data_IF_579918786416
#
_entry.id   IF_579918786416
#
_cell.length_a   1.000
_cell.length_b   1.000
_cell.length_c   1.000
_cell.angle_alpha   90.00
_cell.angle_beta   90.00
_cell.angle_gamma   90.00
#
_symmetry.space_group_name_H-M   'P 1'
#
loop_
_entity.id
_entity.type
_entity.pdbx_description
1 polymer ?
#
# COMPACT_ATOMS: atom_id res chain seq x y z
N UNK A 1 3.24 -17.63 -67.64
CA UNK A 1 3.74 -16.89 -66.40
C UNK A 1 3.77 -18.09 -65.57
N UNK A 2 4.90 -18.64 -64.82
CA UNK A 2 5.16 -20.02 -63.80
C UNK A 2 4.71 -19.26 -62.70
N UNK A 3 4.17 -18.96 -62.12
CA UNK A 3 3.50 -18.71 -60.59
C UNK A 3 4.06 -19.84 -59.94
N UNK A 4 5.64 -19.75 -59.37
CA UNK A 4 6.33 -20.51 -58.61
C UNK A 4 6.00 -20.35 -56.69
N UNK A 5 4.89 -20.37 -56.45
CA UNK A 5 4.64 -20.07 -55.20
C UNK A 5 5.77 -20.70 -54.20
N UNK A 6 6.54 -20.18 -53.90
CA UNK A 6 7.14 -20.67 -52.81
C UNK A 6 7.17 -20.91 -51.40
N UNK A 7 6.93 -22.40 -51.06
CA UNK A 7 6.67 -22.80 -49.81
C UNK A 7 7.54 -21.92 -48.74
N UNK A 8 7.20 -20.96 -48.22
CA UNK A 8 8.03 -20.43 -47.07
C UNK A 8 7.27 -21.25 -45.81
N UNK A 9 8.24 -21.65 -45.24
CA UNK A 9 8.25 -22.39 -44.02
C UNK A 9 7.17 -22.31 -43.73
N UNK A 10 6.05 -23.20 -43.60
CA UNK A 10 4.32 -23.28 -42.75
C UNK A 10 4.80 -23.42 -41.56
N UNK A 11 5.62 -24.55 -40.99
CA UNK A 11 6.01 -24.72 -39.71
C UNK A 11 6.45 -23.27 -38.77
N UNK A 12 7.40 -22.53 -39.38
CA UNK A 12 7.66 -21.21 -38.60
C UNK A 12 6.73 -20.18 -38.33
N UNK A 13 5.66 -19.87 -39.40
CA UNK A 13 4.72 -18.85 -39.52
C UNK A 13 3.90 -19.68 -37.97
N UNK A 14 3.26 -20.90 -38.30
CA UNK A 14 2.27 -21.53 -37.22
C UNK A 14 2.76 -21.30 -35.62
N UNK A 15 4.44 -21.53 -35.52
CA UNK A 15 5.15 -21.25 -34.17
C UNK A 15 4.99 -19.98 -33.90
N UNK A 16 5.42 -19.24 -34.67
CA UNK A 16 5.18 -17.52 -34.03
C UNK A 16 4.03 -17.41 -33.85
N UNK A 17 2.63 -17.49 -34.65
CA UNK A 17 1.30 -16.88 -34.51
C UNK A 17 0.84 -17.80 -32.99
N UNK A 18 1.31 -18.91 -32.97
CA UNK A 18 1.09 -19.55 -31.47
C UNK A 18 1.77 -18.71 -29.98
N UNK A 19 2.88 -18.17 -30.32
CA UNK A 19 3.84 -17.64 -29.60
C UNK A 19 3.06 -16.15 -29.40
N UNK A 20 2.25 -15.56 -30.59
CA UNK A 20 1.91 -14.33 -30.44
C UNK A 20 0.65 -14.14 -29.75
N UNK A 21 -0.04 -15.00 -29.67
CA UNK A 21 -1.37 -15.63 -29.20
C UNK A 21 -1.33 -16.02 -27.37
N UNK A 22 -0.23 -16.60 -27.29
CA UNK A 22 0.48 -16.68 -25.62
C UNK A 22 0.77 -15.38 -25.28
N UNK A 23 1.82 -14.39 -25.95
CA UNK A 23 2.00 -13.48 -25.44
C UNK A 23 1.17 -12.21 -24.93
N UNK A 24 -0.08 -12.27 -25.23
CA UNK A 24 -1.22 -11.38 -25.48
C UNK A 24 -2.40 -12.08 -24.36
N UNK A 25 -1.76 -13.11 -23.89
CA UNK A 25 -2.76 -14.11 -22.53
C UNK A 25 -2.04 -13.96 -21.08
N UNK A 26 -0.94 -13.10 -21.17
CA UNK A 26 -0.55 -12.58 -19.52
C UNK A 26 -0.96 -11.76 -18.97
N UNK A 27 -1.82 -12.19 -18.38
CA UNK A 27 -2.74 -10.68 -17.46
C UNK A 27 -1.50 -9.74 -17.12
N UNK A 28 -1.66 -8.84 -16.88
CA UNK A 28 -0.71 -8.08 -16.84
C UNK A 28 -0.22 -7.32 -15.20
N UNK A 29 1.01 -8.12 -15.16
CA UNK A 29 1.44 -8.01 -13.48
C UNK A 29 1.32 -6.79 -12.70
N UNK A 30 0.19 -6.64 -11.93
CA UNK A 30 0.24 -5.39 -11.11
C UNK A 30 1.07 -5.91 -9.78
N UNK A 31 2.19 -4.84 -10.00
CA UNK A 31 3.15 -4.64 -8.61
C UNK A 31 2.55 -4.06 -7.56
N UNK A 32 2.38 -5.24 -6.35
CA UNK A 32 1.78 -4.37 -5.16
C UNK A 32 3.21 -3.35 -4.88
N UNK A 33 2.25 -2.49 -4.22
CA UNK A 33 2.81 -1.15 -3.43
C UNK A 33 2.56 -1.55 -2.23
N UNK A 34 4.12 -1.89 -1.53
CA UNK A 34 4.06 -1.83 -0.17
C UNK A 34 3.97 -0.65 1.02
N UNK A 35 3.61 -0.61 1.66
CA UNK A 35 3.68 0.33 2.69
C UNK A 35 3.98 0.08 4.37
N UNK A 36 5.08 0.24 5.04
CA UNK A 36 4.74 0.13 6.08
C UNK A 36 5.30 1.72 7.00
N UNK A 37 5.08 1.64 8.25
CA UNK A 37 4.83 2.59 9.10
C UNK A 37 6.68 3.05 9.28
N UNK A 38 6.90 4.33 9.14
CA UNK A 38 8.39 4.11 9.55
C UNK A 38 8.83 4.86 10.91
N UNK A 39 7.38 6.29 11.50
CA UNK A 39 7.25 6.82 12.59
C UNK A 39 6.24 7.09 13.07
N UNK A 40 5.91 6.87 14.50
CA UNK A 40 4.47 7.43 15.19
C UNK A 40 4.86 8.19 16.31
N UNK A 41 4.41 8.74 16.70
CA UNK A 41 3.92 9.69 18.14
C UNK A 41 2.37 10.13 18.45
N UNK A 42 1.92 9.37 19.35
CA UNK A 42 0.60 9.87 19.82
C UNK A 42 0.72 11.06 20.88
N UNK A 43 -0.20 11.86 20.90
CA UNK A 43 -0.44 12.90 21.74
C UNK A 43 -0.99 12.73 22.48
N UNK A 44 -2.60 12.21 22.06
CA UNK A 44 -3.70 11.45 23.51
C UNK A 44 -4.10 10.35 23.10
N UNK A 45 -4.83 9.88 24.14
CA UNK A 45 -4.77 8.35 23.86
C UNK A 45 -6.71 8.71 25.21
N UNK A 46 -7.32 8.17 24.29
CA UNK A 46 -9.26 8.06 24.70
C UNK A 46 -9.39 6.78 25.71
N UNK A 47 -8.53 6.02 26.11
CA UNK A 47 -8.80 5.19 27.19
C UNK A 47 -8.90 6.05 28.74
N UNK A 48 -9.70 5.15 29.23
CA UNK A 48 -10.26 5.27 30.71
C UNK A 48 -8.96 4.43 31.83
N UNK A 49 -8.45 5.37 32.85
CA UNK A 49 -7.95 4.91 33.81
C UNK A 49 -6.58 3.73 33.35
N UNK A 50 -5.64 4.41 33.67
CA UNK A 50 -4.04 4.22 33.26
C UNK A 50 -3.69 3.15 32.44
N UNK A 51 -4.60 2.74 31.55
CA UNK A 51 -4.81 1.63 30.54
C UNK A 51 -3.35 1.85 29.71
N UNK A 52 -3.06 0.65 29.24
CA UNK A 52 -1.90 1.27 27.98
C UNK A 52 -2.35 1.01 26.60
N UNK A 53 -2.56 2.26 26.05
CA UNK A 53 -3.14 2.34 24.94
C UNK A 53 -3.05 1.17 23.96
N UNK A 54 -4.13 0.65 23.27
CA UNK A 54 -4.16 -0.76 22.10
C UNK A 54 -4.06 -0.11 20.49
N UNK A 55 -3.15 0.51 20.37
CA UNK A 55 -3.04 1.43 18.99
C UNK A 55 -3.25 0.09 17.59
N UNK A 56 -4.39 0.69 17.12
CA UNK A 56 -4.72 -0.36 15.22
C UNK A 56 -4.77 0.36 14.41
N UNK A 57 -3.40 -0.13 13.33
CA UNK A 57 -4.00 0.59 11.78
C UNK A 57 -5.15 -0.65 10.97
N UNK A 58 -5.82 0.56 9.86
CA UNK A 58 -6.42 -0.82 9.35
C UNK A 58 -7.37 0.10 8.05
N UNK A 59 -7.31 -0.46 7.19
CA UNK A 59 -7.83 0.00 6.04
C UNK A 59 -9.18 -1.02 5.59
N UNK A 60 -10.04 -0.25 5.04
CA UNK A 60 -11.73 -0.99 4.30
C UNK A 60 -11.47 -2.23 3.69
N UNK A 61 -12.15 -3.48 3.90
CA UNK A 61 -11.54 -5.01 3.48
C UNK A 61 -10.38 -5.58 3.81
N UNK A 62 -9.71 -4.91 5.15
CA UNK A 62 -8.36 -5.77 5.62
C UNK A 62 -8.28 -5.86 6.70
N UNK A 63 -7.59 -6.58 7.23
CA UNK A 63 -7.79 -6.97 9.00
C UNK A 63 -7.04 -5.84 9.64
N UNK A 64 -7.18 -5.60 10.59
CA UNK A 64 -6.26 -4.78 11.57
C UNK A 64 -4.90 -5.24 11.60
N UNK A 65 -4.31 -3.85 11.79
CA UNK A 65 -2.72 -4.33 12.36
C UNK A 65 -2.56 -3.66 13.75
N UNK A 66 -2.74 -4.32 14.65
CA UNK A 66 -2.19 -3.91 16.08
C UNK A 66 -0.80 -3.26 15.68
N UNK A 67 -0.59 -2.14 16.59
CA UNK A 67 0.80 -1.78 16.49
C UNK A 67 1.11 -1.95 18.27
N UNK A 68 2.12 -3.35 18.56
CA UNK A 68 2.51 -3.80 19.94
C UNK A 68 3.12 -2.88 20.67
N UNK A 69 4.43 -2.14 20.04
CA UNK A 69 5.41 -1.24 20.46
C UNK A 69 4.88 0.39 20.94
N UNK A 70 3.68 0.36 20.42
CA UNK A 70 3.29 1.84 20.10
C UNK A 70 2.25 2.08 21.84
N UNK A 71 3.32 2.41 22.98
CA UNK A 71 2.80 1.84 24.39
C UNK A 71 2.31 3.36 25.32
N UNK A 72 3.01 4.38 25.44
CA UNK A 72 2.96 5.39 25.95
C UNK A 72 2.43 6.62 24.55
N UNK A 73 2.01 7.55 25.16
CA UNK A 73 1.65 9.27 24.74
C UNK A 73 2.96 9.64 24.67
N UNK A 74 3.13 10.93 23.86
CA UNK A 74 4.15 11.89 23.80
C UNK A 74 5.47 11.02 23.44
N UNK A 75 5.62 9.55 23.46
CA UNK A 75 7.08 8.92 22.39
C UNK A 75 6.90 8.72 21.59
N UNK A 76 8.15 9.29 20.68
CA UNK A 76 8.19 8.90 19.22
C UNK A 76 8.75 7.62 18.87
N UNK A 77 8.00 6.52 17.90
CA UNK A 77 8.53 5.51 17.98
C UNK A 77 8.99 5.52 16.45
N UNK A 78 10.21 4.72 16.41
CA UNK A 78 10.67 4.55 15.11
C UNK A 78 11.21 3.55 14.70
N UNK A 79 10.63 2.97 13.23
CA UNK A 79 10.50 1.70 12.81
C UNK A 79 11.67 1.16 11.13
N UNK A 80 11.64 -0.05 11.22
CA UNK A 80 12.70 -0.66 10.32
C UNK A 80 11.53 -1.26 9.48
N UNK A 81 10.51 -1.38 9.65
CA UNK A 81 9.81 -1.88 8.25
C UNK A 81 9.79 -3.85 8.60
N UNK A 82 10.79 -4.23 9.75
CA UNK A 82 11.06 -5.48 9.53
C UNK A 82 10.38 -6.13 11.04
N UNK A 83 9.39 -5.57 11.35
CA UNK A 83 8.84 -5.55 12.96
C UNK A 83 7.30 -6.88 12.08
N UNK A 84 7.59 -7.83 13.28
CA UNK A 84 6.26 -9.47 12.70
C UNK A 84 4.74 -8.55 12.37
N UNK A 85 4.54 -7.87 12.55
CA UNK A 85 3.03 -7.01 12.53
C UNK A 85 3.20 -6.33 11.25
N UNK A 86 4.17 -5.48 10.58
CA UNK A 86 4.60 -5.18 9.32
C UNK A 86 3.94 -5.87 8.05
N UNK A 87 3.94 -6.05 6.90
CA UNK A 87 3.68 -4.48 6.70
C UNK A 87 1.84 -3.99 7.08
N UNK A 88 1.51 -2.74 7.09
CA UNK A 88 0.68 -2.42 7.64
C UNK A 88 -0.52 -2.31 6.13
N UNK A 89 -0.49 -2.08 4.54
CA UNK A 89 -1.10 -1.91 4.09
C UNK A 89 -0.06 -2.91 2.46
N UNK A 90 -0.90 -2.52 1.45
CA UNK A 90 -0.39 -2.55 0.16
C UNK A 90 -1.36 -1.91 -1.08
N UNK A 91 -1.06 -1.17 -1.81
CA UNK A 91 -1.83 -0.79 -3.11
C UNK A 91 -1.62 -1.58 -4.32
N UNK A 92 -2.42 -1.74 -4.82
CA UNK A 92 -2.73 -2.20 -6.39
C UNK A 92 -2.80 -1.47 -7.53
N UNK A 93 -1.99 -1.10 -7.91
CA UNK A 93 -2.07 -0.03 -9.23
C UNK A 93 -2.58 1.58 -8.33
N UNK A 94 -2.87 2.43 -8.85
CA UNK A 94 -3.21 3.81 -8.40
C UNK A 94 -4.20 4.14 -7.21
N UNK A 95 -5.44 3.24 -7.01
CA UNK A 95 -6.63 2.90 -5.62
C UNK A 95 -6.12 3.51 -4.59
N UNK A 96 -7.07 4.58 -4.10
CA UNK A 96 -6.52 4.83 -2.92
C UNK A 96 -7.70 3.98 -2.22
N UNK A 97 -7.15 3.76 -0.59
CA UNK A 97 -8.19 2.83 0.24
C UNK A 97 -8.69 3.78 1.08
N UNK A 98 -9.45 3.36 1.75
CA UNK A 98 -10.39 4.22 2.67
C UNK A 98 -9.63 3.37 4.51
N UNK A 99 -8.36 4.59 5.23
CA UNK A 99 -7.74 3.77 5.92
C UNK A 99 -7.99 4.94 7.35
N UNK A 100 -7.48 4.28 8.53
CA UNK A 100 -7.35 4.73 9.76
C UNK A 100 -6.21 4.36 10.94
N UNK A 101 -6.29 4.96 11.51
CA UNK A 101 -5.59 5.06 13.38
C UNK A 101 -6.70 4.69 14.15
N UNK A 102 -6.94 3.83 15.19
CA UNK A 102 -7.63 3.46 16.08
C UNK A 102 -7.18 3.30 17.53
N UNK A 103 -7.69 3.66 18.49
CA UNK A 103 -7.78 3.29 19.65
C UNK A 103 -8.56 2.00 20.05
N UNK A 104 -8.27 0.82 20.68
CA UNK A 104 -9.51 -0.63 20.97
C UNK A 104 -9.77 0.25 22.25
N UNK A 105 -10.97 -0.26 22.21
CA UNK A 105 -11.39 -0.08 24.00
C UNK A 105 -12.25 -0.82 24.31
N UNK A 106 -12.00 -1.51 25.70
CA UNK A 106 -12.39 -2.62 25.97
C UNK A 106 -13.98 -2.64 26.33
N UNK A 107 -14.70 -1.57 26.63
CA UNK A 107 -15.95 -1.51 27.02
C UNK A 107 -16.87 -0.91 25.88
N UNK A 108 -16.58 0.27 25.61
CA UNK A 108 -17.28 0.79 24.11
C UNK A 108 -16.61 0.93 22.97
N UNK A 109 -17.49 1.43 21.91
CA UNK A 109 -16.92 1.58 20.51
C UNK A 109 -15.56 1.83 20.76
N UNK A 110 -14.37 1.55 19.73
CA UNK A 110 -12.88 1.81 19.62
C UNK A 110 -12.91 3.36 18.85
N UNK A 111 -12.20 4.25 19.84
CA UNK A 111 -12.00 5.62 19.24
C UNK A 111 -11.21 5.52 18.10
N UNK A 112 -11.60 6.74 17.27
CA UNK A 112 -10.97 6.77 16.34
C UNK A 112 -10.34 8.36 16.39
N UNK A 113 -8.58 7.88 16.09
CA UNK A 113 -7.82 8.88 16.24
C UNK A 113 -7.73 9.89 14.70
N UNK A 114 -8.17 9.44 13.64
CA UNK A 114 -8.31 9.85 12.25
C UNK A 114 -8.72 8.55 11.39
N UNK A 115 -9.32 9.17 10.49
CA UNK A 115 -9.74 7.80 8.79
C UNK A 115 -9.47 8.78 7.86
N UNK A 116 -8.64 8.57 6.61
CA UNK A 116 -8.48 9.18 5.61
C UNK A 116 -8.67 8.63 4.49
N UNK A 117 -9.02 8.94 3.20
CA UNK A 117 -8.22 8.35 1.77
C UNK A 117 -6.74 8.20 1.69
N UNK A 118 -6.14 7.15 1.89
CA UNK A 118 -4.61 6.67 1.78
C UNK A 118 -4.41 6.74 0.59
N UNK A 119 -3.74 7.67 -0.43
CA UNK A 119 -3.04 7.58 -1.68
C UNK A 119 -1.65 6.82 -2.14
N UNK A 120 -1.52 5.71 -2.78
CA UNK A 120 -0.61 5.99 -3.57
C UNK A 120 0.17 7.15 -3.90
N UNK A 121 -0.46 8.11 -4.66
CA UNK A 121 0.15 9.73 -4.99
C UNK A 121 0.41 10.81 -3.63
N UNK A 122 0.59 10.05 -2.72
CA UNK A 122 0.74 10.54 -1.26
C UNK A 122 1.85 10.66 -0.84
N UNK A 123 2.56 9.88 -1.57
CA UNK A 123 4.20 9.59 -1.24
C UNK A 123 5.20 10.02 -2.46
N UNK A 124 4.60 10.66 -3.36
CA UNK A 124 5.67 10.76 -4.70
C UNK A 124 6.81 12.04 -3.97
N UNK A 125 5.87 13.22 -3.37
CA UNK A 125 6.93 14.40 -3.33
C UNK A 125 7.75 14.24 -2.11
N UNK A 126 7.80 13.29 -1.58
CA UNK A 126 8.60 13.20 0.01
C UNK A 126 9.44 11.70 -0.25
N UNK A 127 10.60 11.61 -1.00
CA UNK A 127 10.97 9.94 -1.27
C UNK A 127 10.31 8.71 -0.71
N UNK A 128 9.05 8.74 -1.62
CA UNK A 128 8.05 7.47 -0.78
C UNK A 128 8.06 7.72 0.60
N UNK A 129 7.94 8.90 1.60
CA UNK A 129 7.45 9.02 2.69
C UNK A 129 5.94 9.74 2.60
N UNK A 130 5.09 9.39 3.16
CA UNK A 130 3.93 10.63 3.33
C UNK A 130 3.61 10.62 4.91
N UNK A 131 3.48 11.86 5.41
CA UNK A 131 3.69 12.20 6.73
C UNK A 131 1.52 12.69 6.73
N UNK A 132 1.61 11.97 7.53
CA UNK A 132 -0.18 11.89 8.09
C UNK A 132 -0.30 12.91 9.57
N UNK A 133 -0.35 14.21 9.88
CA UNK A 133 -0.69 15.21 10.75
C UNK A 133 -2.43 15.40 11.50
N UNK A 134 -2.89 14.84 12.69
CA UNK A 134 -4.00 15.46 13.00
C UNK A 134 -3.85 15.95 14.80
N UNK A 135 -4.39 17.27 14.47
CA UNK A 135 -4.22 18.23 15.69
C UNK A 135 -4.13 17.53 17.02
N UNK A 136 -3.22 17.47 17.63
CA UNK A 136 -3.51 16.74 18.99
C UNK A 136 -3.70 15.52 19.40
N UNK A 137 -4.49 14.70 17.95
CA UNK A 137 -3.63 13.09 18.38
C UNK A 137 -2.98 12.40 18.23
N UNK A 138 -2.19 12.69 16.77
CA UNK A 138 -1.07 11.95 16.58
C UNK A 138 -0.09 12.33 15.41
N UNK A 139 0.96 12.50 15.08
CA UNK A 139 1.88 12.51 13.91
C UNK A 139 2.61 11.36 13.84
N UNK A 140 2.36 10.47 12.30
CA UNK A 140 2.79 9.45 11.99
C UNK A 140 3.59 9.48 10.42
N UNK A 141 4.66 8.71 10.16
CA UNK A 141 5.18 9.00 8.64
C UNK A 141 5.17 7.37 8.25
N UNK A 142 4.72 7.58 7.15
CA UNK A 142 4.02 5.94 6.54
C UNK A 142 5.36 5.76 5.27
N UNK A 143 6.06 4.71 5.24
CA UNK A 143 6.85 4.55 3.80
C UNK A 143 6.49 4.12 2.75
N UNK A 144 6.09 4.03 1.50
CA UNK A 144 6.55 3.20 0.57
C UNK A 144 7.42 3.37 -0.75
N UNK A 145 8.74 2.57 -0.97
CA UNK A 145 9.46 3.02 -1.64
C UNK A 145 9.38 2.73 -3.22
N UNK A 146 8.08 1.93 -3.48
CA UNK A 146 7.60 1.66 -4.81
C UNK A 146 6.68 2.98 -5.19
N UNK A 147 6.33 3.52 -4.73
CA UNK A 147 4.85 4.97 -4.75
C UNK A 147 5.54 6.20 -5.59
N UNK A 148 7.17 5.99 -5.23
CA UNK A 148 7.53 7.32 -5.95
C UNK A 148 7.32 7.95 -7.17
N UNK A 149 6.75 6.64 -8.06
CA UNK A 149 6.65 6.68 -9.29
C UNK A 149 5.24 6.73 -9.61
N UNK A 150 4.33 6.90 -9.48
CA UNK A 150 3.00 7.22 -9.50
C UNK A 150 2.20 7.75 -10.46
N UNK A 151 3.66 8.53 -10.83
CA UNK A 151 2.91 9.14 -12.77
C UNK A 151 3.41 7.85 -13.68
N UNK A 152 4.10 6.38 -13.96
CA UNK A 152 4.17 6.02 -14.66
C UNK A 152 3.48 4.76 -14.92
N UNK A 153 1.96 5.07 -15.13
CA UNK A 153 0.32 3.60 -15.38
C UNK A 153 0.43 4.01 -16.48
N UNK A 154 0.27 4.87 -17.81
CA UNK A 154 0.32 5.06 -18.60
C UNK A 154 0.52 4.13 -19.35
N UNK A 155 0.81 2.85 -19.97
CA UNK A 155 0.86 2.23 -20.81
C UNK A 155 -0.04 2.74 -22.26
N UNK A 156 0.37 4.01 -22.88
CA UNK A 156 -0.29 3.90 -24.35
C UNK A 156 -0.82 2.93 -25.14
N UNK A 157 -2.58 3.79 -25.13
CA UNK A 157 -2.69 3.22 -26.67
C UNK A 157 -1.78 3.81 -27.77
N UNK A 158 -0.83 3.47 -28.22
CA UNK A 158 -0.67 3.92 -29.91
C UNK A 158 -1.79 3.76 -30.63
#
# INVERSE_FOLDING_TARGET
MSLRCRRLSSRVSCVFLALCMFLNSLPGLVLAAVVTLDSIKIYKTHEWLDNKPTVYFKCQGENKKILPDVKEKNTTYVFKGEESWQPLTEFLGTKCKRCGLYEEDTFNSDDVFDEWEFCPGDFADNDGKYIRKTKKEFDATFLCPKCKSGRTGESTVI
#
